data_IF_262703151610
#
_entry.id   IF_262703151610
#
_cell.length_a   1.000
_cell.length_b   1.000
_cell.length_c   1.000
_cell.angle_alpha   90.00
_cell.angle_beta   90.00
_cell.angle_gamma   90.00
#
_symmetry.space_group_name_H-M   'P 1'
#
loop_
_entity.id
_entity.type
_entity.pdbx_description
1 polymer ?
#
# COMPACT_ATOMS: atom_id res chain seq x y z
N UNK A 1 2.35 1.33 8.19
CA UNK A 1 3.58 1.23 6.96
C UNK A 1 3.22 0.90 6.07
N UNK A 2 3.40 1.21 4.85
CA UNK A 2 3.02 0.99 3.24
C UNK A 2 3.55 0.17 3.02
N UNK A 3 2.87 -1.01 2.48
CA UNK A 3 4.16 -2.15 1.99
C UNK A 3 3.54 -2.45 0.97
N UNK A 4 4.35 -2.43 -0.11
CA UNK A 4 3.73 -3.03 -1.65
C UNK A 4 2.93 -4.07 -1.74
N UNK A 5 2.67 -4.24 -2.50
CA UNK A 5 1.33 -5.66 -3.14
C UNK A 5 2.61 -6.42 -3.36
N UNK A 6 3.54 -6.38 -3.65
CA UNK A 6 4.93 -7.77 -3.98
C UNK A 6 5.46 -8.11 -2.75
N UNK A 7 5.71 -7.08 -2.07
CA UNK A 7 6.41 -7.31 -0.97
C UNK A 7 5.13 -8.54 0.18
N UNK A 8 4.20 -8.07 0.37
CA UNK A 8 3.12 -8.87 0.83
C UNK A 8 2.95 -9.90 0.09
N UNK A 9 2.84 -10.45 -1.01
CA UNK A 9 2.71 -11.84 -1.75
C UNK A 9 3.74 -12.33 -1.84
N UNK A 10 5.22 -12.50 -1.30
CA UNK A 10 6.10 -13.10 -1.92
C UNK A 10 6.03 -14.32 -0.97
N UNK A 11 6.23 -15.44 -1.41
CA UNK A 11 6.79 -17.00 -1.30
C UNK A 11 5.21 -17.05 -0.78
N UNK A 12 4.14 -16.35 -1.48
CA UNK A 12 2.45 -16.88 -1.56
C UNK A 12 2.53 -17.63 -2.41
N UNK A 13 1.35 -18.90 -2.22
CA UNK A 13 0.77 -19.39 -3.58
C UNK A 13 -0.05 -18.74 -4.32
N UNK A 14 -0.45 -18.49 -5.36
CA UNK A 14 -1.25 -17.89 -5.97
C UNK A 14 -2.73 -18.96 -5.96
N UNK A 15 -4.00 -18.16 -5.45
CA UNK A 15 -5.49 -19.55 -5.36
C UNK A 15 -6.16 -19.52 -6.57
N UNK A 16 -6.00 -18.53 -7.50
CA UNK A 16 -6.85 -18.00 -8.71
C UNK A 16 -6.03 -17.63 -9.40
N UNK A 17 -5.91 -18.19 -10.94
CA UNK A 17 -5.41 -17.46 -12.09
C UNK A 17 -5.65 -15.73 -11.76
N UNK A 18 -4.70 -15.17 -11.89
CA UNK A 18 -4.44 -13.96 -12.02
C UNK A 18 -4.42 -13.27 -13.60
N UNK A 19 -5.50 -12.58 -14.69
CA UNK A 19 -5.57 -11.87 -15.48
C UNK A 19 -4.72 -10.76 -15.56
N UNK A 20 -4.58 -10.35 -16.96
CA UNK A 20 -4.04 -8.88 -17.23
C UNK A 20 -5.48 -8.15 -17.16
N UNK A 21 -4.60 -6.48 -16.91
CA UNK A 21 -6.32 -5.79 -16.82
C UNK A 21 -6.56 -5.97 -18.14
N UNK A 22 -6.42 -6.12 -19.14
CA UNK A 22 -7.34 -6.49 -20.30
C UNK A 22 -8.38 -7.66 -20.15
N UNK A 23 -8.17 -8.64 -19.23
CA UNK A 23 -8.60 -10.11 -19.07
C UNK A 23 -8.49 -10.77 -20.09
N UNK A 24 -7.24 -10.66 -21.07
CA UNK A 24 -7.14 -12.05 -22.18
C UNK A 24 -6.01 -12.84 -22.18
N UNK A 25 -4.87 -12.25 -21.29
CA UNK A 25 -3.60 -12.90 -20.99
C UNK A 25 -3.46 -13.35 -19.24
N UNK A 26 -3.14 -14.59 -18.63
CA UNK A 26 -2.71 -15.14 -17.68
C UNK A 26 -1.78 -14.57 -17.16
N UNK A 27 -1.18 -13.48 -16.31
CA UNK A 27 -0.09 -13.58 -15.67
C UNK A 27 0.55 -14.15 -15.29
N UNK A 28 -0.17 -14.46 -14.19
CA UNK A 28 0.28 -15.89 -12.84
C UNK A 28 -1.16 -16.66 -12.85
N UNK A 29 -0.73 -18.08 -12.99
CA UNK A 29 -1.16 -19.45 -13.14
C UNK A 29 -1.60 -19.79 -11.93
N UNK A 30 -2.81 -20.19 -11.59
CA UNK A 30 -3.38 -20.83 -9.84
C UNK A 30 -2.25 -22.03 -9.67
N UNK A 31 -2.00 -21.79 -8.33
CA UNK A 31 -0.58 -22.64 -7.40
C UNK A 31 0.91 -22.30 -7.82
N UNK A 32 1.11 -21.31 -8.70
CA UNK A 32 2.61 -20.65 -9.36
C UNK A 32 2.78 -19.90 -7.04
N UNK A 33 3.96 -20.22 -7.16
CA UNK A 33 4.98 -19.81 -5.84
C UNK A 33 5.16 -18.19 -6.44
N UNK A 34 5.00 -17.75 -5.36
CA UNK A 34 5.52 -16.12 -5.85
C UNK A 34 6.98 -15.95 -4.89
N UNK A 35 7.73 -15.61 -6.49
CA UNK A 35 9.18 -15.40 -6.17
C UNK A 35 9.71 -13.80 -6.64
N UNK A 36 10.77 -13.50 -6.30
CA UNK A 36 11.35 -12.27 -5.94
C UNK A 36 10.93 -11.87 -7.66
N UNK A 37 11.09 -12.48 -8.81
CA UNK A 37 11.13 -12.26 -10.33
C UNK A 37 9.31 -12.11 -9.93
N UNK A 38 8.71 -12.76 -9.82
CA UNK A 38 7.28 -12.32 -10.09
C UNK A 38 6.47 -10.93 -9.45
N UNK A 39 7.42 -11.13 -8.32
CA UNK A 39 6.77 -9.98 -7.63
C UNK A 39 7.51 -8.21 -8.42
N UNK A 40 8.13 -8.20 -9.32
CA UNK A 40 8.74 -7.16 -10.13
C UNK A 40 7.17 -7.49 -11.06
N UNK A 41 7.13 -8.58 -11.91
CA UNK A 41 6.13 -8.30 -12.68
C UNK A 41 4.40 -7.83 -12.41
N UNK A 42 4.63 -8.60 -10.79
CA UNK A 42 3.09 -8.04 -10.04
C UNK A 42 3.31 -6.31 -10.11
N UNK A 43 4.40 -6.10 -9.71
CA UNK A 43 4.38 -4.22 -9.26
C UNK A 43 4.45 -3.71 -10.64
N UNK A 44 5.39 -3.58 -11.62
CA UNK A 44 5.12 -3.30 -13.09
C UNK A 44 3.40 -3.37 -13.59
N UNK A 45 3.14 -4.54 -13.40
CA UNK A 45 1.75 -4.78 -14.04
C UNK A 45 0.60 -4.05 -13.14
N UNK A 46 0.83 -2.96 -11.89
CA UNK A 46 0.05 -2.16 -11.53
C UNK A 46 -0.98 -3.21 -10.56
N UNK A 47 -0.99 -4.47 -10.26
CA UNK A 47 -2.26 -4.84 -9.56
C UNK A 47 -2.46 -4.41 -8.41
N UNK A 48 -4.06 -4.50 -7.77
CA UNK A 48 -4.12 -4.00 -6.94
C UNK A 48 -4.51 -4.81 -6.06
N UNK A 49 -5.29 -5.85 -6.26
CA UNK A 49 -5.11 -7.53 -5.69
C UNK A 49 -4.96 -8.44 -6.07
N UNK A 50 -4.34 -9.38 -5.40
CA UNK A 50 -3.87 -11.11 -5.91
C UNK A 50 -4.90 -12.20 -4.75
N UNK A 51 -5.54 -13.09 -5.00
CA UNK A 51 -5.91 -14.20 -4.36
C UNK A 51 -4.49 -15.03 -4.23
N UNK A 52 -4.74 -15.09 -3.21
CA UNK A 52 -2.87 -16.01 -2.57
C UNK A 52 -3.81 -17.23 -1.31
N UNK A 53 -3.46 -17.89 -1.54
CA UNK A 53 -3.44 -19.80 -0.68
C UNK A 53 -3.18 -19.13 0.87
N UNK A 54 -4.13 -19.03 1.67
CA UNK A 54 -3.47 -18.88 3.03
C UNK A 54 -3.31 -19.74 4.25
N UNK A 55 -2.54 -20.22 5.09
CA UNK A 55 -2.78 -21.08 6.34
C UNK A 55 -4.16 -21.37 6.57
N UNK A 56 -4.98 -20.07 6.93
CA UNK A 56 -6.64 -19.84 7.26
C UNK A 56 -7.72 -20.73 6.33
N UNK A 57 -7.30 -20.79 5.20
CA UNK A 57 -8.25 -21.59 4.39
C UNK A 57 -7.93 -22.83 4.05
N UNK A 58 -7.08 -23.52 4.63
CA UNK A 58 -6.19 -24.75 4.77
C UNK A 58 -7.46 -26.07 5.24
N UNK A 59 -7.78 -27.07 4.54
CA UNK A 59 -8.74 -28.02 4.65
C UNK A 59 -8.09 -29.03 5.17
N UNK A 60 -6.67 -29.20 5.41
CA UNK A 60 -6.29 -30.39 6.36
C UNK A 60 -6.40 -30.07 7.71
N UNK A 61 -6.63 -31.39 8.03
CA UNK A 61 -7.17 -31.60 9.71
C UNK A 61 -6.18 -31.33 10.74
N UNK A 62 -5.39 -31.86 10.39
CA UNK A 62 -4.08 -31.65 11.00
C UNK A 62 -2.75 -31.05 10.15
N UNK A 63 -2.44 -29.97 10.51
CA UNK A 63 -1.18 -29.23 10.13
C UNK A 63 -1.66 -28.81 8.90
N UNK A 64 -0.73 -28.06 8.06
CA UNK A 64 -1.07 -27.12 6.86
C UNK A 64 -0.79 -28.07 5.67
N UNK A 65 -1.27 -28.01 4.42
CA UNK A 65 -0.34 -28.38 3.28
C UNK A 65 0.92 -27.15 3.00
N UNK A 66 1.36 -27.43 2.37
CA UNK A 66 2.83 -26.71 1.41
C UNK A 66 2.07 -25.45 0.94
N UNK A 67 1.47 -25.66 0.40
CA UNK A 67 1.12 -25.01 -0.86
C UNK A 67 0.52 -23.80 0.08
N UNK A 68 -0.45 -23.81 0.97
CA UNK A 68 -1.18 -23.19 1.78
C UNK A 68 -0.35 -22.20 2.90
N UNK A 69 0.78 -23.03 3.39
CA UNK A 69 2.04 -21.99 3.90
C UNK A 69 2.78 -21.23 3.18
N UNK A 70 3.58 -21.52 1.84
CA UNK A 70 4.13 -21.28 0.79
C UNK A 70 5.73 -21.85 0.94
N UNK A 71 6.07 -20.27 1.08
CA UNK A 71 7.98 -20.66 1.18
C UNK A 71 8.51 -20.50 2.54
N UNK A 72 9.39 -21.31 2.61
CA UNK A 72 10.33 -21.23 3.77
C UNK A 72 11.15 -20.19 3.54
N UNK A 73 11.00 -19.18 4.85
CA UNK A 73 11.40 -17.85 4.30
C UNK A 73 13.15 -18.07 5.02
N UNK A 74 13.72 -19.33 5.92
CA UNK A 74 14.87 -19.36 6.16
C UNK A 74 15.88 -19.98 5.44
N UNK A 75 14.96 -20.65 4.31
CA UNK A 75 15.88 -21.19 2.97
C UNK A 75 15.49 -20.98 1.73
N UNK A 76 14.49 -19.97 1.71
CA UNK A 76 14.30 -19.43 0.16
C UNK A 76 13.27 -20.71 -0.88
N UNK A 77 13.14 -21.73 -0.36
CA UNK A 77 12.44 -22.76 -1.11
C UNK A 77 10.93 -22.95 -0.70
N UNK A 78 9.90 -23.65 -1.36
CA UNK A 78 8.90 -24.05 -0.71
C UNK A 78 8.90 -25.10 0.35
N UNK A 79 8.25 -24.62 1.41
CA UNK A 79 8.51 -25.41 2.45
C UNK A 79 7.93 -26.94 2.54
N UNK A 80 8.88 -27.63 3.05
CA UNK A 80 9.11 -29.00 3.00
C UNK A 80 8.08 -29.72 3.98
N UNK A 81 7.97 -31.25 3.60
CA UNK A 81 7.03 -31.96 4.27
C UNK A 81 7.49 -32.43 5.59
N UNK A 82 6.53 -32.12 6.48
CA UNK A 82 7.39 -32.33 8.14
C UNK A 82 7.87 -31.45 8.47
N UNK A 83 8.18 -30.25 7.95
CA UNK A 83 8.80 -28.66 8.59
C UNK A 83 7.51 -28.66 9.93
N UNK A 84 8.22 -28.39 10.96
CA UNK A 84 7.24 -27.40 12.43
C UNK A 84 7.05 -25.82 11.96
N UNK A 85 6.70 -25.93 11.19
CA UNK A 85 6.40 -24.08 10.66
C UNK A 85 4.96 -23.54 11.81
N UNK A 86 4.69 -24.03 13.32
CA UNK A 86 3.95 -23.78 14.24
C UNK A 86 5.03 -23.21 15.11
N UNK A 87 5.89 -24.33 15.44
CA UNK A 87 6.95 -23.40 16.46
C UNK A 87 8.02 -22.82 15.97
N UNK A 88 8.13 -22.49 14.40
CA UNK A 88 9.13 -21.43 13.91
C UNK A 88 7.78 -19.74 13.81
N UNK A 89 6.25 -20.09 13.83
CA UNK A 89 5.79 -19.04 13.87
C UNK A 89 6.13 -18.24 15.08
N UNK A 90 5.68 -19.18 15.75
CA UNK A 90 5.50 -18.86 17.30
C UNK A 90 6.83 -17.99 17.97
N UNK A 91 7.86 -18.59 17.42
CA UNK A 91 9.30 -17.95 17.41
C UNK A 91 9.62 -16.80 17.16
N UNK A 92 9.21 -16.80 15.64
CA UNK A 92 8.92 -15.15 14.97
C UNK A 92 8.49 -14.19 15.32
N UNK A 93 7.51 -14.53 16.14
CA UNK A 93 6.94 -13.34 16.92
C UNK A 93 7.21 -13.56 18.27
N UNK A 94 7.74 -14.63 19.43
CA UNK A 94 8.53 -14.43 21.03
C UNK A 94 9.38 -14.07 20.79
N UNK A 95 10.32 -14.29 19.92
CA UNK A 95 11.83 -13.55 19.92
C UNK A 95 11.73 -11.61 19.68
N UNK A 96 11.22 -11.66 18.67
CA UNK A 96 11.48 -10.15 18.25
C UNK A 96 10.81 -9.33 19.75
N UNK A 97 9.57 -10.09 19.97
CA UNK A 97 8.79 -9.19 21.42
C UNK A 97 9.01 -9.11 22.52
N UNK A 98 10.27 -9.91 22.72
CA UNK A 98 10.91 -10.01 23.84
C UNK A 98 11.97 -9.17 24.17
N UNK A 99 12.69 -9.05 22.50
CA UNK A 99 13.84 -8.13 22.27
C UNK A 99 13.29 -6.46 22.29
N UNK A 100 11.99 -6.43 21.43
CA UNK A 100 11.86 -4.99 21.26
C UNK A 100 10.88 -4.18 22.95
N UNK A 101 10.73 -5.20 23.62
CA UNK A 101 10.67 -4.94 24.79
C UNK A 101 11.46 -4.62 25.82
N UNK A 102 12.99 -5.55 25.47
CA UNK A 102 13.95 -4.86 26.09
C UNK A 102 14.34 -3.41 25.29
N UNK A 103 14.65 -3.37 24.72
CA UNK A 103 15.58 -2.35 23.90
C UNK A 103 14.79 -1.00 23.89
N UNK A 104 13.39 -1.00 23.98
CA UNK A 104 12.57 0.34 24.10
C UNK A 104 12.72 0.89 25.22
N UNK A 105 12.76 -0.15 26.58
CA UNK A 105 13.04 0.55 27.78
C UNK A 105 14.33 0.84 28.65
N UNK A 106 15.58 0.54 27.70
CA UNK A 106 16.46 1.27 27.94
C UNK A 106 17.05 2.56 27.13
N UNK A 107 16.48 2.55 26.39
CA UNK A 107 16.27 3.94 24.87
C UNK A 107 15.63 5.13 25.94
N UNK A 108 14.74 4.62 27.00
CA UNK A 108 13.26 5.29 27.37
C UNK A 108 13.34 6.82 27.77
N UNK A 109 15.12 7.43 27.34
CA UNK A 109 15.07 8.99 27.93
C UNK A 109 15.54 9.61 26.70
N UNK A 110 15.72 9.28 25.29
CA UNK A 110 15.63 10.04 23.90
C UNK A 110 14.60 9.36 23.69
N UNK A 111 13.39 10.76 23.25
CA UNK A 111 11.78 10.51 22.36
C UNK A 111 12.68 10.80 20.77
N UNK A 112 13.16 10.33 20.41
CA UNK A 112 13.47 10.77 18.63
C UNK A 112 12.37 9.87 18.20
N UNK A 113 11.36 10.92 17.70
CA UNK A 113 9.98 10.52 16.92
C UNK A 113 10.80 10.53 15.43
N UNK A 114 11.57 9.81 14.84
CA UNK A 114 11.85 9.62 12.99
C UNK A 114 10.40 10.49 12.37
N UNK A 115 10.69 11.33 11.84
CA UNK A 115 9.45 12.44 11.35
C UNK A 115 9.43 11.34 10.09
N UNK A 116 7.94 10.98 9.57
CA UNK A 116 7.60 10.22 8.83
C UNK A 116 7.64 11.04 7.60
N UNK A 117 8.54 10.36 6.20
CA UNK A 117 8.36 10.97 4.94
C UNK A 117 7.11 11.11 4.60
N UNK A 118 6.72 12.52 4.29
CA UNK A 118 5.59 13.44 3.54
C UNK A 118 5.95 13.96 1.98
N UNK A 119 7.77 13.72 1.34
CA UNK A 119 7.88 14.02 0.45
C UNK A 119 8.92 13.33 -0.36
N UNK A 120 8.64 13.40 -1.34
CA UNK A 120 10.30 13.03 -2.49
C UNK A 120 11.16 14.26 -2.83
N UNK A 121 12.61 14.82 -2.80
CA UNK A 121 12.93 15.45 -3.05
C UNK A 121 14.58 14.70 -3.37
N UNK A 122 14.47 15.19 -4.84
CA UNK A 122 15.36 15.31 -6.05
C UNK A 122 17.04 15.63 -5.49
N UNK A 123 17.91 14.33 -5.74
CA UNK A 123 19.51 14.61 -5.27
C UNK A 123 19.87 15.43 -5.90
N UNK A 124 19.24 15.14 -7.38
CA UNK A 124 20.18 15.54 -8.77
C UNK A 124 19.25 16.32 -9.79
N UNK A 125 19.65 17.23 -10.54
CA UNK A 125 19.30 18.12 -12.02
C UNK A 125 18.90 17.28 -13.19
N UNK A 126 17.49 17.43 -13.36
CA UNK A 126 17.63 16.75 -14.35
C UNK A 126 15.83 16.35 -15.10
N UNK A 127 15.53 15.63 -15.82
CA UNK A 127 13.59 15.84 -16.20
C UNK A 127 12.90 14.43 -15.83
N UNK A 128 11.70 14.81 -15.09
CA UNK A 128 10.97 13.93 -14.58
C UNK A 128 10.97 13.66 -15.67
N UNK A 129 10.19 12.00 -15.17
CA UNK A 129 9.33 10.94 -15.89
C UNK A 129 8.75 10.06 -15.41
N UNK A 130 7.71 10.07 -15.49
CA UNK A 130 6.08 9.48 -15.22
C UNK A 130 6.43 8.40 -15.31
N UNK A 131 6.54 7.07 -14.86
CA UNK A 131 6.22 5.66 -15.25
C UNK A 131 4.95 4.83 -14.66
N UNK A 132 3.90 4.46 -15.20
CA UNK A 132 3.11 4.04 -14.74
C UNK A 132 2.02 4.58 -13.88
N UNK A 133 1.73 6.22 -14.07
CA UNK A 133 1.38 6.93 -13.41
C UNK A 133 0.62 7.32 -13.75
N UNK A 134 -0.90 7.31 -13.66
CA UNK A 134 -2.28 8.38 -14.23
C UNK A 134 -2.60 9.34 -12.86
N UNK A 135 -2.33 10.64 -13.74
CA UNK A 135 -2.59 11.79 -12.78
C UNK A 135 -3.92 12.62 -12.96
N UNK A 136 -4.19 13.39 -11.66
CA UNK A 136 -5.84 13.85 -12.27
C UNK A 136 -5.18 15.24 -12.22
N UNK A 137 -5.75 16.46 -12.61
CA UNK A 137 -5.64 17.72 -12.21
C UNK A 137 -6.93 17.90 -11.37
N UNK A 138 -6.49 19.21 -10.08
CA UNK A 138 -7.29 19.72 -9.15
C UNK A 138 -8.22 20.79 -9.91
N UNK A 139 -8.47 21.59 -9.11
CA UNK A 139 -9.56 22.82 -9.54
C UNK A 139 -8.43 24.21 -9.73
N UNK A 140 -7.35 24.07 -8.63
CA UNK A 140 -6.28 24.58 -8.33
C UNK A 140 -4.89 24.60 -9.03
N UNK A 141 -5.06 23.47 -10.19
CA UNK A 141 -3.73 23.25 -11.08
C UNK A 141 -3.07 22.49 -10.44
N UNK A 142 -2.44 21.94 -9.57
CA UNK A 142 -1.82 20.13 -8.70
C UNK A 142 -2.09 19.17 -9.28
N UNK A 143 -1.10 18.42 -9.80
CA UNK A 143 -1.71 16.81 -10.59
C UNK A 143 -1.76 16.30 -9.04
N UNK A 144 -2.39 15.44 -8.98
CA UNK A 144 -2.73 14.13 -8.16
C UNK A 144 -2.52 12.70 -8.95
N UNK A 145 -1.57 11.80 -8.13
CA UNK A 145 -1.26 10.49 -8.45
C UNK A 145 -2.27 9.79 -7.99
N UNK A 146 -3.30 8.87 -8.82
CA UNK A 146 -4.46 7.88 -9.19
C UNK A 146 -3.89 6.48 -9.63
N UNK A 147 -2.62 5.93 -9.05
CA UNK A 147 -1.85 5.35 -9.38
C UNK A 147 -1.22 4.25 -7.93
N UNK A 148 -1.43 3.10 -7.63
CA UNK A 148 -0.53 2.55 -6.79
C UNK A 148 1.05 2.02 -6.88
N UNK A 149 0.78 2.04 -8.15
CA UNK A 149 2.22 1.62 -9.02
C UNK A 149 3.16 2.32 -9.25
N UNK A 150 2.84 3.96 -9.26
CA UNK A 150 3.17 4.68 -10.21
C UNK A 150 4.70 5.50 -9.32
N UNK A 151 5.48 5.62 -10.43
CA UNK A 151 6.78 6.08 -9.82
C UNK A 151 7.16 7.34 -10.88
N UNK A 152 7.83 7.88 -9.76
CA UNK A 152 9.07 9.21 -10.49
C UNK A 152 10.17 8.78 -11.02
N UNK A 153 10.48 8.83 -12.15
CA UNK A 153 12.08 9.13 -12.59
C UNK A 153 12.63 10.33 -13.28
N UNK A 154 14.11 10.15 -12.67
CA UNK A 154 14.37 11.53 -12.93
C UNK A 154 15.77 11.58 -13.45
N UNK A 155 15.56 11.67 -15.03
CA UNK A 155 16.11 11.60 -16.14
C UNK A 155 17.36 12.45 -16.26
N UNK A 156 18.17 12.65 -16.77
CA UNK A 156 19.57 13.82 -17.38
C UNK A 156 19.22 14.31 -18.28
N UNK A 157 19.12 15.23 -18.99
CA UNK A 157 18.99 15.96 -19.87
C UNK A 157 19.96 15.51 -21.58
N UNK A 158 21.50 15.47 -21.23
CA UNK A 158 22.05 14.77 -22.19
C UNK A 158 21.69 13.48 -22.94
N UNK A 159 21.88 12.44 -21.90
CA UNK A 159 21.97 11.01 -22.10
C UNK A 159 20.57 10.30 -22.01
N UNK A 160 19.86 11.14 -21.57
CA UNK A 160 17.87 10.33 -21.55
C UNK A 160 18.28 9.41 -20.29
N UNK A 161 19.69 9.03 -19.37
CA UNK A 161 19.49 7.92 -18.86
C UNK A 161 19.04 8.58 -17.07
N UNK A 162 18.38 7.53 -17.06
CA UNK A 162 17.19 7.36 -15.09
C UNK A 162 18.58 7.54 -14.24
N UNK A 163 18.52 8.55 -13.04
CA UNK A 163 19.48 8.36 -12.42
C UNK A 163 18.63 7.94 -11.25
N UNK A 164 17.20 8.31 -10.89
CA UNK A 164 16.79 8.33 -9.55
C UNK A 164 15.39 7.67 -9.84
N UNK A 165 14.54 7.12 -8.82
CA UNK A 165 13.51 6.65 -9.39
C UNK A 165 12.92 6.15 -7.98
N UNK A 166 11.54 6.38 -8.10
CA UNK A 166 10.81 6.85 -6.48
C UNK A 166 9.41 6.31 -6.78
N UNK A 167 9.12 5.31 -5.79
CA UNK A 167 7.71 4.80 -6.14
C UNK A 167 6.60 5.90 -5.33
N UNK A 168 5.79 6.33 -5.45
CA UNK A 168 4.76 7.49 -5.22
C UNK A 168 3.15 6.57 -4.66
N UNK A 169 3.40 6.81 -3.12
CA UNK A 169 1.83 6.68 -2.86
C UNK A 169 0.68 6.76 -3.54
N UNK A 170 -0.54 5.99 -3.44
CA UNK A 170 -1.88 6.97 -4.15
C UNK A 170 -2.09 8.05 -3.60
N UNK A 171 -2.64 8.73 -4.15
CA UNK A 171 -3.28 10.36 -3.90
C UNK A 171 -1.91 11.47 -3.54
N UNK A 172 -0.65 11.10 -3.69
CA UNK A 172 0.46 11.66 -3.83
C UNK A 172 -0.04 13.12 -4.52
N UNK A 173 0.37 14.47 -4.25
CA UNK A 173 0.25 15.45 -5.15
C UNK A 173 1.46 15.84 -5.61
N UNK A 174 1.54 16.20 -7.04
CA UNK A 174 2.78 16.21 -7.89
C UNK A 174 3.02 17.86 -8.21
N UNK A 175 3.93 18.26 -7.78
CA UNK A 175 4.20 19.52 -7.79
C UNK A 175 4.72 20.01 -9.68
N UNK A 176 5.16 19.25 -10.09
CA UNK A 176 5.83 19.14 -11.19
C UNK A 176 5.22 18.22 -12.55
N UNK A 177 5.05 18.52 -13.54
CA UNK A 177 4.48 17.18 -14.76
C UNK A 177 5.78 16.51 -15.34
N UNK A 178 5.01 15.56 -16.04
CA UNK A 178 6.09 15.09 -17.09
C UNK A 178 7.00 16.01 -17.79
N UNK A 179 8.06 15.38 -17.83
CA UNK A 179 8.90 15.99 -18.89
C UNK A 179 9.50 17.51 -18.29
N UNK A 180 9.21 17.90 -17.30
CA UNK A 180 9.49 19.10 -16.63
C UNK A 180 10.84 18.93 -16.21
N UNK A 181 11.68 19.69 -16.02
CA UNK A 181 13.23 20.01 -15.70
C UNK A 181 12.66 20.54 -14.09
N UNK A 182 13.70 19.79 -13.09
CA UNK A 182 14.10 20.11 -11.77
C UNK A 182 15.27 20.30 -11.20
N UNK A 183 15.75 21.07 -10.26
CA UNK A 183 17.26 21.09 -9.68
C UNK A 183 17.08 20.07 -8.53
N UNK A 184 18.07 19.97 -8.39
CA UNK A 184 18.80 19.23 -7.17
C UNK A 184 18.22 20.02 -6.17
N UNK A 185 17.64 18.83 -5.04
CA UNK A 185 16.78 19.56 -3.55
C UNK A 185 15.61 20.09 -4.06
N UNK A 186 14.93 20.30 -5.47
CA UNK A 186 13.47 20.32 -5.44
C UNK A 186 12.50 19.38 -4.79
N UNK A 187 11.39 19.56 -4.05
CA UNK A 187 10.58 18.73 -4.31
C UNK A 187 9.40 18.57 -4.92
N UNK A 188 9.40 17.20 -5.55
CA UNK A 188 9.07 17.03 -6.93
C UNK A 188 7.22 16.35 -6.41
N UNK A 189 7.14 15.71 -5.38
CA UNK A 189 5.88 15.13 -5.03
C UNK A 189 5.51 15.08 -3.32
N UNK A 190 4.59 15.64 -2.64
CA UNK A 190 4.31 15.18 -1.70
C UNK A 190 2.83 14.72 -1.09
N UNK A 191 2.83 14.63 0.13
CA UNK A 191 1.78 13.44 0.81
C UNK A 191 1.67 13.42 2.02
N UNK A 192 0.33 13.37 2.81
CA UNK A 192 0.30 13.25 4.23
C UNK A 192 0.55 12.01 4.43
N UNK A 193 1.74 11.42 5.28
CA UNK A 193 1.69 10.10 5.64
C UNK A 193 0.77 9.67 6.84
N UNK A 194 0.19 10.12 7.13
CA UNK A 194 -1.02 9.38 8.32
C UNK A 194 -2.37 9.25 7.73
N UNK A 195 -2.49 9.71 6.15
CA UNK A 195 -4.07 9.81 5.53
C UNK A 195 -3.75 8.98 4.36
N UNK A 196 -5.10 7.88 4.11
CA UNK A 196 -4.72 7.95 2.17
C UNK A 196 -5.90 8.76 1.84
N UNK A 197 -6.11 9.18 1.19
CA UNK A 197 -6.67 10.69 0.28
C UNK A 197 -7.54 9.22 -0.56
N UNK A 198 -8.98 9.57 -0.49
CA UNK A 198 -9.64 8.90 -1.39
C UNK A 198 -10.03 9.89 -2.59
N UNK A 199 -10.13 10.11 -3.88
CA UNK A 199 -9.89 10.44 -4.75
C UNK A 199 -10.49 10.20 -5.83
N UNK A 200 -11.19 10.89 -6.28
CA UNK A 200 -12.70 10.65 -7.36
C UNK A 200 -11.68 10.89 -8.98
N UNK A 201 -11.92 9.48 -9.65
CA UNK A 201 -11.46 9.70 -11.11
C UNK A 201 -12.27 10.52 -12.20
N UNK A 202 -13.48 10.99 -11.64
CA UNK A 202 -14.23 11.73 -12.72
C UNK A 202 -15.09 13.16 -12.06
N UNK A 203 -15.25 13.91 -12.60
CA UNK A 203 -16.09 14.54 -12.41
C UNK A 203 -17.58 14.51 -12.24
N UNK A 204 -18.01 14.95 -11.13
CA UNK A 204 -19.49 14.36 -10.55
C UNK A 204 -19.77 14.86 -9.60
N UNK A 205 -21.05 14.55 -9.09
CA UNK A 205 -21.66 15.01 -8.14
C UNK A 205 -21.20 13.67 -6.88
N UNK A 206 -21.17 14.15 -5.79
CA UNK A 206 -20.64 13.19 -4.66
C UNK A 206 -21.75 12.59 -3.81
N UNK A 207 -21.97 11.73 -3.71
CA UNK A 207 -23.53 10.85 -3.11
C UNK A 207 -22.70 10.30 -1.91
N UNK A 208 -23.02 10.21 -1.05
CA UNK A 208 -22.84 9.93 0.56
C UNK A 208 -24.41 8.54 0.89
N UNK A 209 -23.53 7.52 0.52
CA UNK A 209 -24.56 6.32 0.89
C UNK A 209 -24.08 5.54 2.19
N UNK A 210 -24.97 5.42 2.80
CA UNK A 210 -25.05 4.58 4.21
C UNK A 210 -24.69 5.45 4.96
N UNK A 211 -24.64 6.86 4.97
CA UNK A 211 -23.81 7.55 5.60
C UNK A 211 -24.87 8.50 6.68
N UNK A 212 -25.43 7.87 7.83
CA UNK A 212 -26.44 8.63 8.81
C UNK A 212 -25.97 8.94 9.85
N UNK A 213 -26.31 10.51 10.18
CA UNK A 213 -25.34 11.08 11.45
C UNK A 213 -25.98 10.38 12.64
N UNK A 214 -25.46 10.01 13.99
CA UNK A 214 -25.52 9.05 14.78
C UNK A 214 -25.54 7.89 14.82
N UNK A 215 -25.52 7.04 13.62
CA UNK A 215 -25.95 5.76 13.35
C UNK A 215 -24.23 5.42 12.52
N UNK A 216 -24.13 5.33 11.38
CA UNK A 216 -22.93 4.94 10.78
C UNK A 216 -21.62 6.57 10.83
N UNK A 217 -22.25 8.11 10.77
CA UNK A 217 -21.44 8.96 11.04
C UNK A 217 -21.59 9.91 11.89
N UNK A 218 -20.19 10.55 12.88
CA UNK A 218 -20.81 11.48 13.40
C UNK A 218 -19.44 12.63 13.25
N UNK A 219 -20.63 13.64 13.12
CA UNK A 219 -20.09 15.05 12.89
C UNK A 219 -18.98 15.65 13.82
N UNK A 220 -17.88 15.61 13.47
CA UNK A 220 -17.24 16.63 15.17
C UNK A 220 -16.63 18.17 14.01
N UNK A 221 -16.95 18.95 14.80
CA UNK A 221 -16.23 20.30 14.65
C UNK A 221 -15.15 20.82 15.44
N UNK A 222 -14.07 21.12 14.83
CA UNK A 222 -12.96 21.62 15.80
C UNK A 222 -13.25 22.67 15.93
N UNK A 223 -13.12 22.87 17.43
CA UNK A 223 -13.00 24.12 18.13
C UNK A 223 -12.26 25.14 17.78
N UNK A 224 -10.70 25.11 17.51
CA UNK A 224 -10.06 25.91 16.72
C UNK A 224 -9.97 26.61 15.60
N UNK A 225 -10.46 25.51 14.20
CA UNK A 225 -10.36 25.88 13.05
C UNK A 225 -11.91 26.20 12.49
N UNK A 226 -12.89 25.92 13.44
CA UNK A 226 -13.98 25.82 12.58
C UNK A 226 -14.72 24.94 11.99
N UNK A 227 -13.73 24.15 11.30
CA UNK A 227 -14.20 22.95 9.97
C UNK A 227 -14.62 21.84 10.93
N UNK A 228 -16.35 21.43 10.03
CA UNK A 228 -16.47 20.88 10.66
C UNK A 228 -15.96 19.29 9.78
N UNK A 229 -15.85 18.61 10.54
CA UNK A 229 -15.31 16.87 9.60
C UNK A 229 -16.44 15.07 9.82
N UNK A 230 -16.77 14.79 9.35
CA UNK A 230 -17.74 14.10 9.05
C UNK A 230 -16.29 12.47 9.71
N UNK A 231 -16.68 12.39 10.60
CA UNK A 231 -16.24 10.63 11.13
C UNK A 231 -17.38 9.35 10.98
N UNK A 232 -16.36 8.61 10.20
CA UNK A 232 -17.23 7.12 10.25
C UNK A 232 -16.99 6.40 11.54
N UNK A 233 -18.21 6.25 12.22
CA UNK A 233 -17.81 5.08 13.36
C UNK A 233 -17.54 3.70 13.73
N UNK A 234 -16.98 3.11 13.81
CA UNK A 234 -16.38 1.77 13.82
C UNK A 234 -17.95 0.92 14.35
N UNK A 235 -17.79 -0.24 13.33
CA UNK A 235 -18.66 -0.93 13.73
C UNK A 235 -19.52 -1.67 14.95
N UNK A 236 -18.40 -1.91 15.69
CA UNK A 236 -18.74 -1.87 17.38
C UNK A 236 -19.39 -1.23 18.00
N UNK A 237 -18.83 0.46 17.63
CA UNK A 237 -19.43 1.39 18.12
C UNK A 237 -20.71 1.64 17.80
N UNK A 238 -21.42 1.17 17.15
CA UNK A 238 -22.64 1.47 16.17
C UNK A 238 -23.72 0.65 17.08
N UNK A 239 -25.20 1.78 16.35
CA UNK A 239 -26.26 0.74 17.12
C UNK A 239 -26.73 -0.11 16.34
N UNK A 240 -27.47 -1.36 16.97
CA UNK A 240 -27.95 -1.99 16.25
C UNK A 240 -28.58 -1.69 14.85
N UNK A 241 -29.36 -0.75 14.13
CA UNK A 241 -29.34 -0.15 12.63
C UNK A 241 -28.58 0.10 12.01
N UNK A 242 -27.49 0.21 12.41
CA UNK A 242 -25.89 0.67 11.77
C UNK A 242 -25.23 -0.37 11.63
N UNK A 243 -25.13 -1.80 11.94
CA UNK A 243 -23.86 -2.77 12.22
C UNK A 243 -23.41 -3.37 10.45
N UNK A 244 -24.76 -3.34 9.92
CA UNK A 244 -24.47 -4.14 8.77
C UNK A 244 -24.26 -2.74 7.68
N UNK A 245 -25.00 -1.81 7.77
CA UNK A 245 -24.37 -0.50 7.11
C UNK A 245 -23.29 -0.38 6.55
N UNK A 246 -23.11 -0.22 5.07
CA UNK A 246 -21.19 0.16 4.86
C UNK A 246 -21.29 1.75 4.55
N UNK A 247 -20.95 2.49 4.92
CA UNK A 247 -21.00 3.62 4.75
C UNK A 247 -19.79 3.99 3.47
N UNK A 248 -20.18 4.41 2.29
CA UNK A 248 -19.79 4.42 0.69
C UNK A 248 -20.04 6.01 0.52
N UNK A 249 -18.61 7.00 0.09
CA UNK A 249 -18.81 7.92 -0.96
C UNK A 249 -18.50 7.62 -2.68
N UNK A 250 -19.91 8.15 -3.25
CA UNK A 250 -20.21 7.80 -4.89
C UNK A 250 -19.41 8.97 -5.61
#
# INVERSE_FOLDING_TARGET
VVEPLGNRVLGRVVAADVLSADGQDVVLERGTMIDEKLVEVIDDAGFDEILVRSPISCETRYGICSHCYGRDLGRGHLVNIGEAIGVIAAQSIGEPGTQLTMRTFHIGGAASRATAIDNVQVKHAGRIRLHNLKTIAKENGELVAVSRSGEIAVSEDETGRERERYKLPYGSVLKNGDDEHVEAGEIVANWDPHTHPIVSEVAGRVVFEGMEEGITVRRQTDELTGLSSISVTDPKDRPSAGKDIRPAVQ
#
